data_IF_173358880067
#
_entry.id   IF_173358880067
#
_cell.length_a   1.000
_cell.length_b   1.000
_cell.length_c   1.000
_cell.angle_alpha   90.00
_cell.angle_beta   90.00
_cell.angle_gamma   90.00
#
_symmetry.space_group_name_H-M   'P 1'
#
loop_
_entity.id
_entity.type
_entity.pdbx_description
1 polymer ?
#
# COMPACT_ATOMS: atom_id res chain seq x y z
N UNK A 1 36.36 22.34 35.79
CA UNK A 1 35.54 23.45 35.92
C UNK A 1 34.20 22.49 35.75
N UNK A 2 33.01 22.21 36.31
CA UNK A 2 32.20 21.15 35.77
C UNK A 2 31.08 22.16 34.69
N UNK A 3 30.89 23.21 34.45
CA UNK A 3 30.65 23.93 33.73
C UNK A 3 31.52 24.24 32.23
N UNK A 4 32.44 23.95 32.29
CA UNK A 4 33.50 24.08 31.00
C UNK A 4 33.13 23.16 30.36
N UNK A 5 33.24 21.65 31.56
CA UNK A 5 32.79 20.30 30.94
C UNK A 5 31.40 20.10 30.25
N UNK A 6 30.79 20.83 30.73
CA UNK A 6 29.10 20.52 30.57
C UNK A 6 29.12 21.33 29.03
N UNK A 7 29.76 22.42 28.91
CA UNK A 7 30.14 23.29 27.41
C UNK A 7 30.16 22.25 26.23
N UNK A 8 31.32 21.78 26.86
CA UNK A 8 32.46 20.91 25.91
C UNK A 8 31.45 19.54 25.15
N UNK A 9 30.72 19.44 26.73
CA UNK A 9 30.26 17.98 25.87
C UNK A 9 28.55 18.40 24.56
N UNK A 10 28.03 19.25 25.53
CA UNK A 10 27.34 20.29 24.57
C UNK A 10 27.49 20.49 23.17
N UNK A 11 28.80 21.10 23.04
CA UNK A 11 29.47 20.95 21.74
C UNK A 11 29.85 20.36 20.74
N UNK A 12 30.25 18.99 21.60
CA UNK A 12 30.40 17.73 20.96
C UNK A 12 29.44 17.06 20.64
N UNK A 13 28.02 17.25 21.29
CA UNK A 13 26.76 16.50 20.54
C UNK A 13 26.42 17.37 19.38
N UNK A 14 26.26 18.88 19.63
CA UNK A 14 26.08 19.25 18.52
C UNK A 14 26.51 19.37 17.26
N UNK A 15 27.62 19.08 17.14
CA UNK A 15 28.84 18.86 15.79
C UNK A 15 28.23 17.45 15.30
N UNK A 16 27.79 16.32 15.55
CA UNK A 16 27.31 15.71 15.24
C UNK A 16 26.30 15.63 13.63
N UNK A 17 26.36 14.90 12.66
CA UNK A 17 25.86 15.42 11.28
C UNK A 17 24.45 15.26 11.95
N UNK A 18 23.96 14.14 12.32
CA UNK A 18 22.42 13.90 13.03
C UNK A 18 21.86 15.53 13.37
N UNK A 19 22.75 16.56 13.60
CA UNK A 19 22.23 17.53 14.32
C UNK A 19 22.72 18.85 13.41
N UNK A 20 22.70 18.90 12.17
CA UNK A 20 23.27 19.70 11.51
C UNK A 20 22.00 20.72 11.09
N UNK A 21 20.61 20.31 11.18
CA UNK A 21 19.18 20.98 10.56
C UNK A 21 19.18 22.56 12.17
N UNK A 22 19.26 23.48 11.05
CA UNK A 22 18.84 24.90 12.16
C UNK A 22 18.52 24.66 13.31
N UNK A 23 17.30 24.14 13.21
CA UNK A 23 16.70 23.79 15.07
C UNK A 23 17.02 23.20 15.75
N UNK A 24 18.09 22.37 15.43
CA UNK A 24 18.86 21.40 16.90
C UNK A 24 19.70 22.42 17.03
N UNK A 25 20.39 23.39 15.99
CA UNK A 25 21.73 24.16 16.24
C UNK A 25 20.76 25.74 17.37
N UNK A 26 20.06 26.01 17.15
CA UNK A 26 19.11 27.12 17.96
C UNK A 26 18.94 26.49 19.30
N UNK A 27 18.88 25.46 19.67
CA UNK A 27 18.80 24.39 20.92
C UNK A 27 19.65 24.15 21.35
N UNK A 28 20.62 24.16 20.55
CA UNK A 28 22.15 23.81 21.20
C UNK A 28 22.76 25.47 21.48
N UNK A 29 22.77 25.78 21.02
CA UNK A 29 22.75 27.54 21.39
C UNK A 29 22.37 27.95 22.33
N UNK A 30 21.21 27.69 22.49
CA UNK A 30 19.88 28.09 24.02
C UNK A 30 20.68 27.66 24.88
N UNK A 31 21.06 26.12 24.88
CA UNK A 31 21.45 25.15 26.24
C UNK A 31 22.99 26.33 26.31
N UNK A 32 23.62 26.31 25.46
CA UNK A 32 24.83 26.77 25.98
C UNK A 32 25.04 28.32 26.81
N UNK A 33 23.95 28.83 26.50
CA UNK A 33 23.59 29.62 27.18
C UNK A 33 23.38 29.86 28.78
N UNK A 34 22.72 28.89 28.89
CA UNK A 34 21.72 28.27 30.27
C UNK A 34 22.94 27.45 30.93
N UNK A 35 24.40 27.01 30.87
CA UNK A 35 25.09 26.40 31.35
C UNK A 35 25.59 27.70 32.86
N UNK A 36 25.31 28.92 32.68
CA UNK A 36 25.56 29.80 33.69
C UNK A 36 25.32 29.64 35.24
N UNK A 37 23.64 29.07 34.83
CA UNK A 37 22.90 28.78 35.91
C UNK A 37 22.12 27.06 35.76
N UNK A 38 23.24 26.59 37.04
CA UNK A 38 22.62 24.87 36.91
C UNK A 38 21.50 24.44 37.40
N UNK A 39 20.79 25.65 37.98
CA UNK A 39 19.47 25.54 38.50
C UNK A 39 18.52 25.56 37.31
N UNK A 40 18.58 26.84 36.16
CA UNK A 40 17.81 26.95 35.21
C UNK A 40 18.20 25.94 34.41
N UNK A 41 19.04 25.17 33.95
CA UNK A 41 19.60 24.29 33.34
C UNK A 41 18.66 22.50 33.81
N UNK A 42 18.50 22.45 35.18
CA UNK A 42 17.82 21.46 35.39
C UNK A 42 16.46 21.36 35.22
N UNK A 43 15.73 23.23 35.81
CA UNK A 43 14.32 22.72 35.66
C UNK A 43 13.99 23.01 33.84
N UNK A 44 15.00 23.74 33.08
CA UNK A 44 15.12 23.43 31.86
C UNK A 44 14.69 22.52 31.01
N UNK A 45 15.87 21.10 31.44
CA UNK A 45 15.86 20.05 31.28
C UNK A 45 14.96 19.24 31.42
N UNK A 46 14.09 19.40 32.83
CA UNK A 46 12.96 18.55 32.85
C UNK A 46 11.91 19.39 32.24
N UNK A 47 11.58 20.21 32.10
CA UNK A 47 10.54 20.94 31.02
C UNK A 47 10.65 20.02 29.70
N UNK A 48 11.91 20.46 29.07
CA UNK A 48 12.03 19.67 28.02
C UNK A 48 11.97 18.54 27.72
N UNK A 49 12.43 17.47 28.58
CA UNK A 49 12.34 16.07 28.68
C UNK A 49 10.44 15.55 28.65
N UNK A 50 9.60 16.41 29.28
CA UNK A 50 8.14 16.43 29.21
C UNK A 50 7.65 16.37 28.23
N UNK A 51 8.03 17.23 27.39
CA UNK A 51 7.61 17.90 26.54
C UNK A 51 8.39 17.01 25.21
N UNK A 52 9.61 16.35 25.27
CA UNK A 52 9.95 15.53 24.21
C UNK A 52 9.01 14.14 24.23
N UNK A 53 8.77 13.44 25.51
CA UNK A 53 8.31 12.18 26.05
C UNK A 53 7.10 12.04 25.67
N UNK A 54 6.30 13.62 25.26
CA UNK A 54 4.66 13.47 25.16
C UNK A 54 4.98 13.73 23.89
N UNK A 55 5.79 14.34 23.18
CA UNK A 55 5.78 14.02 21.41
C UNK A 55 6.14 13.01 21.08
N UNK A 56 6.76 12.09 21.77
CA UNK A 56 7.48 10.99 21.53
C UNK A 56 6.03 9.81 21.45
N UNK A 57 4.89 10.42 22.52
CA UNK A 57 4.28 9.34 22.34
C UNK A 57 2.90 9.66 21.61
N UNK A 58 2.69 10.82 20.97
CA UNK A 58 1.88 11.16 20.14
C UNK A 58 2.60 10.65 18.76
N UNK A 59 3.59 10.49 18.51
CA UNK A 59 4.29 10.48 17.10
C UNK A 59 3.76 8.42 17.42
N UNK A 60 4.18 7.92 17.81
CA UNK A 60 3.63 6.52 18.25
C UNK A 60 1.83 6.30 18.09
N UNK A 61 1.41 7.31 18.50
CA UNK A 61 -0.48 7.09 18.53
C UNK A 61 -0.25 7.33 16.85
N UNK A 62 0.18 8.36 16.48
CA UNK A 62 0.10 8.66 14.95
C UNK A 62 0.44 7.59 14.22
N UNK A 63 1.37 6.79 14.08
CA UNK A 63 2.09 5.68 13.23
C UNK A 63 1.30 4.64 13.86
N UNK A 64 0.78 4.39 14.66
CA UNK A 64 0.03 3.26 14.94
C UNK A 64 -1.35 3.38 14.11
N UNK A 65 -2.01 4.66 14.13
CA UNK A 65 -3.55 4.95 13.11
C UNK A 65 -2.91 4.94 12.06
N UNK A 66 -2.10 4.87 11.38
CA UNK A 66 -1.41 5.05 9.97
C UNK A 66 -1.13 3.64 9.42
N UNK A 67 -0.79 3.15 10.18
CA UNK A 67 -0.49 1.64 10.29
C UNK A 67 -1.70 0.72 10.43
N UNK A 68 -2.88 1.54 10.95
CA UNK A 68 -4.26 0.80 11.19
C UNK A 68 -5.03 1.37 9.52
N UNK A 69 -4.68 2.24 9.16
CA UNK A 69 -5.42 2.89 8.04
C UNK A 69 -5.00 2.24 7.00
N UNK A 70 -4.04 1.59 6.68
CA UNK A 70 -3.10 1.08 5.71
C UNK A 70 -3.84 -0.93 5.50
N UNK A 71 -3.86 -1.21 6.80
CA UNK A 71 -4.63 -2.31 6.97
C UNK A 71 -6.11 -2.18 6.04
N UNK A 72 -6.89 -0.99 6.91
CA UNK A 72 -8.04 -1.30 6.81
C UNK A 72 -8.67 -0.77 4.90
N UNK A 73 -7.59 0.02 4.29
CA UNK A 73 -7.77 0.12 2.78
C UNK A 73 -6.80 -1.08 2.12
N UNK A 74 -5.76 -1.72 2.09
CA UNK A 74 -5.66 -3.12 1.75
C UNK A 74 -7.03 -4.51 2.23
N UNK A 75 -7.52 -4.09 3.04
CA UNK A 75 -8.82 -5.10 3.32
C UNK A 75 -9.74 -4.83 2.66
N UNK A 76 -9.93 -3.23 2.56
CA UNK A 76 -10.89 -2.93 1.45
C UNK A 76 -11.00 -3.04 -0.36
N UNK A 77 -9.39 -2.72 -0.77
CA UNK A 77 -8.98 -3.71 -2.29
C UNK A 77 -8.95 -5.02 -1.98
N UNK A 78 -8.87 -5.45 -1.19
CA UNK A 78 -8.84 -7.89 -0.97
C UNK A 78 -10.19 -7.70 -1.22
N UNK A 79 -11.48 -7.32 -0.62
CA UNK A 79 -12.81 -7.31 -1.02
C UNK A 79 -13.53 -6.81 -2.67
N UNK A 80 -12.81 -5.68 -3.18
CA UNK A 80 -12.80 -5.24 -4.20
C UNK A 80 -12.37 -6.27 -5.04
N UNK A 81 -11.06 -6.72 -5.14
CA UNK A 81 -10.61 -7.79 -5.93
C UNK A 81 -11.58 -9.26 -5.99
N UNK A 82 -12.43 -9.63 -4.50
CA UNK A 82 -13.02 -10.42 -4.69
C UNK A 82 -14.23 -10.43 -5.55
N UNK A 83 -14.55 -9.36 -5.05
CA UNK A 83 -15.82 -9.03 -5.96
C UNK A 83 -15.90 -9.02 -7.37
N UNK A 84 -14.93 -8.46 -7.70
CA UNK A 84 -14.35 -8.50 -9.38
C UNK A 84 -14.08 -10.06 -9.59
N UNK A 85 -13.65 -11.22 -9.40
CA UNK A 85 -13.13 -12.32 -9.49
C UNK A 85 -14.93 -13.16 -9.00
N UNK A 86 -15.63 -12.95 -8.62
CA UNK A 86 -17.08 -13.41 -8.08
C UNK A 86 -18.11 -13.46 -9.17
N UNK A 87 -17.68 -11.64 -9.89
CA UNK A 87 -18.31 -10.76 -11.51
C UNK A 87 -17.94 -11.96 -12.50
N UNK A 88 -16.98 -12.29 -12.51
CA UNK A 88 -16.00 -13.27 -13.51
C UNK A 88 -17.20 -14.20 -13.75
N UNK A 89 -16.65 -14.85 -12.51
CA UNK A 89 -17.60 -16.40 -12.09
C UNK A 89 -19.02 -15.98 -12.84
N UNK A 90 -19.73 -14.99 -12.21
CA UNK A 90 -21.36 -14.78 -12.72
C UNK A 90 -21.48 -14.58 -14.29
N UNK A 91 -20.82 -14.30 -14.80
CA UNK A 91 -20.56 -14.39 -16.19
C UNK A 91 -20.58 -15.63 -17.00
N UNK A 92 -19.94 -16.76 -16.48
CA UNK A 92 -20.04 -18.18 -16.72
C UNK A 92 -21.08 -18.32 -16.87
N UNK A 93 -22.23 -18.32 -15.14
CA UNK A 93 -23.44 -18.65 -14.65
C UNK A 93 -24.51 -18.04 -16.09
N UNK A 94 -24.03 -16.79 -15.96
CA UNK A 94 -25.24 -16.64 -17.44
C UNK A 94 -25.12 -16.47 -18.92
N UNK A 95 -24.06 -16.95 -19.13
CA UNK A 95 -24.06 -17.10 -20.72
C UNK A 95 -24.63 -18.21 -21.05
N UNK A 96 -25.87 -18.74 -20.47
CA UNK A 96 -26.28 -19.51 -21.23
C UNK A 96 -27.74 -19.03 -21.88
N UNK A 97 -27.89 -19.25 -23.29
CA UNK A 97 -29.01 -18.79 -24.01
C UNK A 97 -29.77 -19.96 -24.74
N UNK A 98 -31.39 -19.62 -24.53
CA UNK A 98 -32.07 -20.29 -25.27
C UNK A 98 -32.73 -20.45 -26.70
N UNK A 99 -32.01 -21.84 -27.32
CA UNK A 99 -31.77 -21.50 -28.83
C UNK A 99 -32.95 -23.35 -28.70
N UNK A 100 -34.19 -22.94 -30.08
CA UNK A 100 -35.10 -23.78 -30.38
C UNK A 100 -35.35 -24.71 -29.27
N UNK A 101 -35.58 -23.97 -28.01
CA UNK A 101 -36.05 -24.73 -27.07
C UNK A 101 -34.78 -25.52 -26.01
N UNK A 102 -33.58 -25.41 -26.44
CA UNK A 102 -32.31 -25.97 -25.86
C UNK A 102 -31.62 -25.13 -24.97
N UNK A 103 -31.22 -25.36 -23.83
CA UNK A 103 -30.39 -23.92 -22.83
C UNK A 103 -29.09 -24.27 -23.57
N UNK A 104 -28.29 -23.82 -24.16
CA UNK A 104 -27.19 -23.59 -24.66
C UNK A 104 -26.44 -22.57 -23.95
N UNK A 105 -25.04 -23.26 -23.68
CA UNK A 105 -24.11 -22.67 -22.97
C UNK A 105 -23.00 -22.13 -23.22
N UNK A 106 -22.67 -20.63 -23.80
CA UNK A 106 -22.08 -20.27 -24.51
C UNK A 106 -20.29 -19.95 -23.91
N UNK A 107 -20.31 -19.56 -23.00
CA UNK A 107 -18.98 -19.43 -21.95
C UNK A 107 -18.52 -20.77 -20.82
N UNK A 108 -17.90 -20.98 -21.19
CA UNK A 108 -17.19 -21.84 -19.46
C UNK A 108 -15.97 -20.74 -19.20
N UNK A 109 -16.35 -20.16 -17.98
CA UNK A 109 -14.57 -19.58 -17.29
C UNK A 109 -14.71 -20.21 -16.01
N UNK A 110 -13.48 -20.52 -15.72
CA UNK A 110 -13.00 -20.91 -14.71
C UNK A 110 -11.96 -19.65 -13.98
N UNK A 111 -12.36 -19.25 -12.69
CA UNK A 111 -11.75 -18.06 -12.00
C UNK A 111 -11.05 -19.18 -11.15
N UNK A 112 -9.74 -18.30 -9.97
CA UNK A 112 -9.28 -18.71 -9.41
C UNK A 112 -10.16 -19.07 -8.27
N UNK A 113 -9.91 -20.20 -7.48
CA UNK A 113 -10.36 -20.78 -5.72
C UNK A 113 -10.63 -19.37 -5.09
N UNK A 114 -11.48 -18.83 -4.43
CA UNK A 114 -10.71 -17.17 -3.79
C UNK A 114 -10.53 -18.07 -2.42
N UNK A 115 -11.40 -18.53 -1.58
CA UNK A 115 -11.44 -19.62 -0.45
C UNK A 115 -10.75 -20.50 -0.69
N UNK A 116 -10.13 -21.29 -1.20
CA UNK A 116 -8.44 -22.11 -0.90
C UNK A 116 -7.24 -21.38 -1.07
N UNK A 117 -7.21 -19.69 -1.87
CA UNK A 117 -6.44 -18.62 -1.84
C UNK A 117 -6.29 -17.97 -1.20
N UNK A 118 -6.97 -17.83 -0.53
CA UNK A 118 -7.36 -15.68 -0.09
C UNK A 118 -5.82 -15.27 0.76
N UNK A 119 -5.28 -16.26 1.33
CA UNK A 119 -4.22 -15.63 1.88
C UNK A 119 -2.93 -15.16 0.94
N UNK A 120 -3.06 -16.31 -0.12
CA UNK A 120 -2.18 -15.91 -0.57
C UNK A 120 -2.25 -14.65 -1.55
N UNK A 121 -3.58 -14.31 -1.64
CA UNK A 121 -3.85 -13.48 -2.49
C UNK A 121 -3.80 -12.05 -1.72
N UNK A 122 -4.15 -11.92 -0.36
CA UNK A 122 -3.14 -11.07 0.60
C UNK A 122 -1.93 -10.55 0.39
N UNK A 123 -1.29 -11.66 0.96
CA UNK A 123 -0.22 -11.42 0.44
C UNK A 123 0.81 -10.48 -0.54
N UNK A 124 -0.29 -10.98 -1.78
CA UNK A 124 0.61 -10.76 -3.20
C UNK A 124 -0.07 -9.74 -3.12
N UNK A 125 -1.55 -8.68 -2.51
CA UNK A 125 -1.80 -7.48 -2.38
C UNK A 125 -1.35 -6.46 -1.35
N UNK A 126 -0.70 -6.85 -0.33
CA UNK A 126 0.25 -6.06 0.37
C UNK A 126 1.47 -6.05 -0.70
N UNK A 127 2.19 -6.58 -0.88
CA UNK A 127 3.50 -6.66 -1.74
C UNK A 127 3.48 -5.83 -2.57
N UNK A 128 2.06 -5.33 -3.44
CA UNK A 128 2.20 -5.16 -4.85
C UNK A 128 1.75 -3.42 -3.90
N UNK A 129 0.89 -3.15 -2.90
CA UNK A 129 0.82 -1.77 -1.96
C UNK A 129 2.47 -1.26 -1.58
N UNK A 130 3.15 -2.59 -0.97
CA UNK A 130 4.37 -1.75 -0.75
C UNK A 130 5.25 -1.25 -1.75
N UNK A 131 5.12 -1.80 -3.33
CA UNK A 131 5.90 -1.05 -4.29
C UNK A 131 5.09 -0.11 -4.76
N UNK A 132 3.91 0.11 -4.49
CA UNK A 132 3.09 1.35 -5.08
C UNK A 132 3.46 2.63 -4.24
N UNK A 133 3.57 2.07 -2.63
CA UNK A 133 3.97 3.49 -2.05
C UNK A 133 5.64 3.66 -2.18
N UNK A 134 6.39 2.53 -2.30
CA UNK A 134 7.83 3.42 -3.16
C UNK A 134 7.90 3.86 -4.47
N UNK A 135 7.36 3.62 -5.07
CA UNK A 135 7.10 4.23 -6.18
C UNK A 135 6.82 5.20 -6.20
N UNK A 136 5.49 5.69 -5.16
CA UNK A 136 4.82 7.01 -5.14
C UNK A 136 5.78 7.80 -4.15
N UNK A 137 6.62 7.92 -3.26
CA UNK A 137 7.60 8.46 -2.82
C UNK A 137 8.50 8.97 -3.71
N UNK A 138 9.20 7.96 -4.71
CA UNK A 138 10.08 8.58 -5.30
C UNK A 138 9.62 9.52 -6.26
N UNK A 139 7.99 8.98 -6.96
CA UNK A 139 7.29 9.58 -7.76
C UNK A 139 7.42 11.85 -7.54
N UNK A 140 6.90 11.52 -5.82
CA UNK A 140 7.09 12.91 -4.97
C UNK A 140 8.34 13.52 -5.09
N UNK A 141 9.48 13.19 -4.93
CA UNK A 141 10.82 13.42 -4.84
C UNK A 141 11.22 13.77 -6.35
N UNK A 142 11.04 13.68 -7.34
CA UNK A 142 11.05 13.75 -8.58
C UNK A 142 10.11 15.23 -9.03
N UNK A 143 9.09 15.52 -8.13
CA UNK A 143 8.11 17.14 -8.13
C UNK A 143 7.05 15.95 -9.34
N UNK A 144 6.98 14.97 -9.81
CA UNK A 144 6.21 14.35 -10.67
C UNK A 144 4.95 14.48 -9.81
N UNK A 145 3.80 14.48 -11.09
CA UNK A 145 2.54 14.13 -10.55
C UNK A 145 1.73 12.73 -9.67
N UNK A 146 1.81 12.51 -8.28
CA UNK A 146 1.04 11.73 -7.68
C UNK A 146 -0.19 11.14 -7.85
N UNK A 147 -1.02 12.04 -7.96
CA UNK A 147 -2.50 11.62 -8.82
C UNK A 147 -2.50 11.06 -10.10
N UNK A 148 -2.03 11.18 -11.09
CA UNK A 148 -1.46 10.71 -12.40
C UNK A 148 -1.08 9.66 -12.31
N UNK A 149 -0.12 9.08 -11.10
CA UNK A 149 1.10 7.99 -11.28
C UNK A 149 -0.06 7.51 -10.70
N UNK A 150 -0.62 7.24 -8.89
CA UNK A 150 -1.62 6.62 -8.45
C UNK A 150 -3.03 6.55 -9.79
N UNK A 151 -3.67 7.26 -10.68
CA UNK A 151 -4.37 6.73 -11.18
C UNK A 151 -3.95 5.57 -12.48
N UNK A 152 -2.35 5.70 -12.88
CA UNK A 152 -2.14 4.49 -13.62
C UNK A 152 -2.10 3.25 -13.36
N UNK A 153 -1.44 3.24 -11.79
CA UNK A 153 -1.25 2.16 -11.07
C UNK A 153 -2.46 1.48 -10.46
N UNK A 154 -3.11 2.02 -9.64
CA UNK A 154 -4.62 1.71 -9.27
C UNK A 154 -5.80 1.76 -9.52
N UNK A 155 -5.46 0.82 -10.78
CA UNK A 155 -6.87 0.12 -11.36
C UNK A 155 -7.54 -1.32 -11.68
N UNK A 156 -8.85 -2.16 -11.90
CA UNK A 156 -9.32 -3.08 -11.68
C UNK A 156 -8.19 -4.01 -12.21
N UNK A 157 -7.63 -3.17 -13.41
CA UNK A 157 -7.25 -4.55 -14.72
C UNK A 157 -5.49 -4.47 -13.09
N UNK A 158 -5.19 -3.80 -12.95
CA UNK A 158 -3.49 -4.14 -12.68
C UNK A 158 -4.25 -4.58 -11.16
N UNK A 159 -4.85 -3.88 -10.51
CA UNK A 159 -5.05 -4.99 -9.02
C UNK A 159 -5.79 -6.10 -9.23
N UNK A 160 -6.71 -6.66 -10.14
CA UNK A 160 -6.48 -7.68 -10.71
C UNK A 160 -5.37 -8.82 -11.10
N UNK A 161 -4.93 -8.26 -12.05
CA UNK A 161 -3.33 -8.99 -12.31
C UNK A 161 -2.57 -9.44 -11.55
N UNK A 162 -2.04 -8.58 -11.12
CA UNK A 162 -0.77 -8.35 -9.60
C UNK A 162 -1.79 -9.48 -8.04
N UNK A 163 -2.37 -9.61 -7.96
CA UNK A 163 -3.17 -10.04 -6.97
C UNK A 163 -3.43 -11.64 -7.17
N UNK A 164 -4.69 -11.90 -8.19
CA UNK A 164 -4.96 -13.09 -8.70
C UNK A 164 -4.38 -13.65 -9.80
N UNK A 165 -3.90 -12.84 -10.76
CA UNK A 165 -3.29 -13.37 -12.38
C UNK A 165 -4.23 -13.21 -13.24
N UNK A 166 -4.37 -12.37 -13.98
CA UNK A 166 -5.24 -12.08 -15.24
C UNK A 166 -5.01 -13.87 -16.15
N UNK A 167 -3.82 -14.30 -16.03
CA UNK A 167 -3.58 -15.67 -16.95
C UNK A 167 -4.21 -16.45 -15.68
N UNK A 168 -4.58 -16.58 -14.41
CA UNK A 168 -5.35 -17.98 -13.97
C UNK A 168 -6.89 -17.67 -14.17
N UNK A 169 -7.46 -17.02 -15.33
CA UNK A 169 -8.57 -16.79 -16.38
C UNK A 169 -8.53 -17.24 -17.11
N UNK A 170 -9.68 -18.80 -17.23
CA UNK A 170 -9.47 -19.63 -18.48
C UNK A 170 -10.71 -19.75 -18.73
N UNK A 171 -10.91 -19.34 -20.07
CA UNK A 171 -12.17 -18.74 -21.03
C UNK A 171 -12.06 -20.03 -22.27
N UNK A 172 -13.37 -20.82 -22.25
CA UNK A 172 -13.84 -21.79 -23.51
C UNK A 172 -15.16 -20.97 -24.08
N UNK A 173 -14.76 -20.63 -25.01
CA UNK A 173 -15.77 -20.53 -25.63
C UNK A 173 -16.90 -21.42 -26.39
N UNK A 174 -18.01 -21.95 -26.77
CA UNK A 174 -18.90 -22.77 -27.41
C UNK A 174 -19.50 -22.13 -28.70
N UNK A 175 -19.13 -22.88 -29.83
CA UNK A 175 -19.44 -22.51 -31.10
C UNK A 175 -20.79 -23.83 -31.11
N UNK A 176 -21.93 -22.77 -31.86
CA UNK A 176 -23.05 -23.76 -32.30
C UNK A 176 -22.93 -24.02 -33.75
N UNK A 177 -22.77 -25.27 -33.98
CA UNK A 177 -22.44 -26.36 -35.38
C UNK A 177 -23.10 -27.27 -35.80
N UNK A 178 -24.04 -26.94 -36.75
CA UNK A 178 -25.38 -28.10 -37.31
C UNK A 178 -25.87 -29.06 -35.63
N UNK A 179 -25.88 -28.13 -34.60
CA UNK A 179 -26.87 -28.58 -33.60
C UNK A 179 -25.83 -29.33 -32.60
N UNK A 180 -24.58 -29.04 -32.58
CA UNK A 180 -24.00 -30.02 -31.59
C UNK A 180 -22.64 -28.55 -31.15
N UNK A 181 -22.89 -28.77 -29.52
CA UNK A 181 -21.93 -27.66 -29.43
C UNK A 181 -20.27 -28.00 -29.22
N UNK A 182 -19.61 -27.33 -29.93
CA UNK A 182 -18.34 -27.64 -30.18
C UNK A 182 -17.35 -26.87 -29.37
N UNK A 183 -16.58 -27.17 -28.26
CA UNK A 183 -15.65 -25.73 -27.60
C UNK A 183 -14.13 -25.31 -28.84
N UNK A 184 -14.04 -24.04 -28.73
CA UNK A 184 -13.59 -23.13 -29.12
C UNK A 184 -12.61 -22.67 -28.43
N UNK A 185 -11.23 -22.78 -28.93
CA UNK A 185 -10.15 -21.63 -28.12
C UNK A 185 -10.28 -20.20 -28.24
N UNK A 186 -9.98 -19.26 -27.66
CA UNK A 186 -9.91 -17.72 -28.00
C UNK A 186 -8.81 -17.31 -29.33
N UNK A 187 -8.11 -18.03 -29.55
CA UNK A 187 -7.05 -17.47 -30.83
C UNK A 187 -8.11 -18.56 -31.86
N UNK A 188 -8.92 -19.46 -31.85
CA UNK A 188 -9.61 -19.85 -32.95
C UNK A 188 -10.87 -18.80 -33.36
N UNK A 189 -11.20 -17.94 -32.60
CA UNK A 189 -12.34 -16.84 -32.46
C UNK A 189 -11.77 -15.96 -32.83
N UNK A 190 -10.92 -15.19 -32.59
CA UNK A 190 -10.00 -14.32 -32.97
C UNK A 190 -9.64 -14.59 -34.58
N UNK A 191 -9.38 -15.56 -35.28
CA UNK A 191 -8.53 -15.79 -36.60
C UNK A 191 -9.95 -15.66 -37.30
N UNK A 192 -11.37 -16.13 -36.85
CA UNK A 192 -12.03 -15.57 -37.51
C UNK A 192 -12.87 -14.23 -38.08
#
# INVERSE_FOLDING_TARGET
DEQNRLAEEIRSIAAKDIYAEDYFKKTFDSLLTQTASPKNLAEQYAVNKASYESQLEKLKIDLASIDNEQKNIEEMFLEYVRSVNANIAMIDKNSTISVRGRNIKMLKIQVADWESEQEHFRMKLHDYFEQVIQNGLDTIDKNENLNEFLGNVITTKRLYDDTVGIGSVKIKLYKIEAEREVPITWAEVSAN
#
